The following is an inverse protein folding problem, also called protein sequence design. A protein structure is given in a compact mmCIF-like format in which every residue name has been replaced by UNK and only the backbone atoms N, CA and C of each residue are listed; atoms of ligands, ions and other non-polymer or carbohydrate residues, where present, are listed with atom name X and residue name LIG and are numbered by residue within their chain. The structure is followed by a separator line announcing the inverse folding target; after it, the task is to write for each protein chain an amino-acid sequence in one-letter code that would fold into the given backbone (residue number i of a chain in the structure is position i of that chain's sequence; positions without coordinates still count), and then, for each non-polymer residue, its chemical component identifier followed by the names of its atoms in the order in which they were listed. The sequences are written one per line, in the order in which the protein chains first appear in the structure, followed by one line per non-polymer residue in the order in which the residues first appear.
data_IF_695555202695
#
_entry.id   IF_695555202695
#
_cell.length_a   1.000
_cell.length_b   1.000
_cell.length_c   1.000
_cell.angle_alpha   90.00
_cell.angle_beta   90.00
_cell.angle_gamma   90.00
#
_symmetry.space_group_name_H-M   'P 1'
#
loop_
_entity.id
_entity.type
_entity.pdbx_description
1 polymer ?
#
# COMPACT_ATOMS: atom_id res chain seq x y z
N UNK A 1 -27.74 -5.53 29.24
CA UNK A 1 -26.99 -4.89 28.76
C UNK A 1 -27.74 -4.76 27.14
N UNK A 2 -28.32 -3.61 26.38
CA UNK A 2 -29.14 -3.87 25.41
C UNK A 2 -28.53 -4.67 24.51
N UNK A 3 -28.86 -5.19 23.79
CA UNK A 3 -28.72 -5.88 22.42
C UNK A 3 -28.99 -4.51 20.77
N UNK A 4 -28.04 -4.52 20.98
CA UNK A 4 -27.72 -3.73 19.58
C UNK A 4 -28.45 -4.34 18.46
N UNK A 5 -30.02 -3.73 18.03
CA UNK A 5 -30.43 -3.88 17.01
C UNK A 5 -29.83 -3.83 15.90
N UNK A 6 -29.88 -4.96 15.17
CA UNK A 6 -28.72 -4.48 13.70
C UNK A 6 -29.33 -3.86 12.89
N UNK A 7 -29.15 -2.79 12.51
CA UNK A 7 -29.91 -1.89 11.30
C UNK A 7 -30.48 -2.45 10.00
N UNK A 8 -32.13 -2.75 9.94
CA UNK A 8 -32.05 -3.07 8.75
C UNK A 8 -31.47 -2.41 7.82
N UNK A 9 -30.56 -3.24 7.26
CA UNK A 9 -30.10 -2.50 5.66
C UNK A 9 -31.13 -2.00 4.75
N UNK A 10 -31.44 -0.61 4.64
CA UNK A 10 -32.36 -0.21 3.50
C UNK A 10 -32.04 -0.30 2.30
N UNK A 11 -33.36 -0.60 1.35
CA UNK A 11 -33.17 -0.79 0.04
C UNK A 11 -31.75 0.44 -0.79
N UNK A 12 -31.70 1.21 -0.31
CA UNK A 12 -30.20 2.25 -0.70
C UNK A 12 -29.16 1.33 -0.43
N UNK A 13 -28.54 0.70 0.65
CA UNK A 13 -28.00 0.01 0.46
C UNK A 13 -27.54 -0.92 0.19
N UNK A 14 -28.27 -2.00 0.04
CA UNK A 14 -28.20 -3.27 -0.92
C UNK A 14 -28.14 -2.50 -2.40
N UNK A 15 -28.87 -1.71 -3.00
CA UNK A 15 -28.52 -1.18 -4.22
C UNK A 15 -27.36 -0.88 -4.52
N UNK A 16 -26.37 0.18 -3.48
CA UNK A 16 -25.02 0.53 -3.47
C UNK A 16 -24.16 -0.85 -3.59
N UNK A 17 -24.56 -2.10 -2.21
CA UNK A 17 -23.56 -3.02 -2.36
C UNK A 17 -23.29 -3.89 -3.88
N UNK A 18 -24.93 -4.10 -4.37
CA UNK A 18 -25.37 -4.26 -6.28
C UNK A 18 -24.29 -4.19 -6.88
N UNK A 19 -24.27 -2.23 -6.71
CA UNK A 19 -23.54 -1.93 -7.87
C UNK A 19 -21.73 -1.70 -7.67
N UNK A 20 -21.35 -2.02 -6.31
CA UNK A 20 -20.12 -1.98 -6.10
C UNK A 20 -19.96 -3.46 -6.17
N UNK A 21 -20.25 -4.34 -6.13
CA UNK A 21 -20.33 -5.91 -6.53
C UNK A 21 -19.95 -6.27 -7.55
N UNK A 22 -20.79 -5.99 -8.69
CA UNK A 22 -20.75 -5.91 -10.07
C UNK A 22 -19.72 -5.17 -10.76
N UNK A 23 -18.84 -3.52 -10.40
CA UNK A 23 -18.63 -2.68 -10.69
C UNK A 23 -17.05 -3.61 -10.20
N UNK A 24 -16.43 -4.33 -9.10
CA UNK A 24 -15.86 -5.22 -8.95
C UNK A 24 -15.36 -6.58 -10.04
N UNK A 25 -16.70 -7.24 -10.09
CA UNK A 25 -16.44 -8.63 -11.07
C UNK A 25 -15.90 -8.21 -12.29
N UNK A 26 -16.50 -6.42 -12.81
CA UNK A 26 -16.18 -6.20 -14.22
C UNK A 26 -14.66 -5.67 -13.76
N UNK A 27 -14.08 -5.18 -12.79
CA UNK A 27 -13.10 -4.69 -13.24
C UNK A 27 -11.74 -5.96 -12.98
N UNK A 28 -11.98 -7.17 -11.82
CA UNK A 28 -11.38 -8.26 -11.57
C UNK A 28 -11.56 -8.99 -12.79
N UNK A 29 -12.39 -9.23 -13.52
CA UNK A 29 -12.57 -9.99 -14.95
C UNK A 29 -10.79 -9.87 -15.43
N UNK A 30 -10.61 -11.04 -16.04
CA UNK A 30 -9.94 -11.36 -17.19
C UNK A 30 -9.92 -10.87 -18.66
N UNK A 31 -11.44 -10.29 -18.82
CA UNK A 31 -11.70 -10.04 -19.98
C UNK A 31 -12.56 -8.54 -19.65
N UNK A 32 -12.14 -7.32 -20.32
CA UNK A 32 -12.93 -6.35 -20.09
C UNK A 32 -14.28 -6.49 -20.64
N UNK A 33 -14.96 -7.44 -20.66
CA UNK A 33 -16.58 -7.60 -21.33
C UNK A 33 -17.14 -8.76 -20.53
N UNK A 34 -18.35 -8.80 -20.21
CA UNK A 34 -18.94 -9.74 -19.42
C UNK A 34 -20.42 -9.70 -19.27
N UNK A 35 -20.60 -10.92 -19.74
CA UNK A 35 -22.36 -10.87 -19.73
C UNK A 35 -22.82 -10.83 -18.47
N UNK A 36 -24.29 -10.49 -18.86
CA UNK A 36 -25.18 -9.93 -17.43
C UNK A 36 -25.26 -11.82 -16.54
N UNK A 37 -25.44 -12.72 -17.28
CA UNK A 37 -25.38 -14.29 -16.51
C UNK A 37 -23.75 -14.42 -15.77
N UNK A 38 -22.60 -14.31 -16.80
CA UNK A 38 -21.30 -14.62 -16.00
C UNK A 38 -21.22 -13.27 -14.86
N UNK A 39 -22.08 -12.24 -14.73
CA UNK A 39 -21.67 -11.50 -13.57
C UNK A 39 -22.93 -11.75 -12.44
N UNK A 40 -23.90 -12.42 -12.64
CA UNK A 40 -24.68 -13.29 -11.96
C UNK A 40 -24.24 -13.98 -11.23
N UNK A 41 -23.33 -14.95 -11.97
CA UNK A 41 -22.89 -16.32 -11.26
C UNK A 41 -21.26 -15.81 -10.14
N UNK A 42 -20.82 -14.67 -10.28
CA UNK A 42 -19.69 -14.06 -9.75
C UNK A 42 -20.01 -13.49 -8.92
N UNK A 43 -21.33 -12.86 -8.73
CA UNK A 43 -21.44 -11.87 -7.63
C UNK A 43 -22.54 -12.70 -6.85
N UNK A 44 -23.38 -14.13 -6.99
CA UNK A 44 -24.40 -14.10 -6.42
C UNK A 44 -25.30 -13.15 -6.68
N UNK A 45 -25.33 -12.45 -7.27
CA UNK A 45 -27.06 -11.76 -7.18
C UNK A 45 -27.82 -12.16 -8.64
N UNK A 46 -29.16 -11.51 -8.68
CA UNK A 46 -30.10 -12.09 -9.44
C UNK A 46 -29.83 -11.28 -10.49
N UNK A 47 -29.99 -12.26 -11.90
CA UNK A 47 -29.92 -10.91 -13.08
C UNK A 47 -31.00 -9.59 -13.44
N UNK A 48 -31.88 -9.39 -12.84
CA UNK A 48 -32.38 -8.00 -12.95
C UNK A 48 -31.93 -7.33 -11.99
N UNK A 49 -30.81 -8.02 -10.88
CA UNK A 49 -30.16 -7.29 -9.71
C UNK A 49 -28.74 -6.63 -10.68
N UNK A 50 -28.32 -7.16 -11.42
CA UNK A 50 -27.05 -7.14 -11.88
C UNK A 50 -27.48 -6.25 -13.01
N UNK A 51 -28.50 -6.12 -13.67
CA UNK A 51 -29.27 -5.13 -15.22
C UNK A 51 -29.30 -4.00 -14.30
N UNK A 52 -29.81 -3.60 -13.47
CA UNK A 52 -29.95 -2.23 -12.48
C UNK A 52 -28.78 -2.19 -12.62
N UNK A 53 -27.73 -2.44 -11.31
CA UNK A 53 -26.41 -2.00 -11.33
C UNK A 53 -25.47 -1.99 -12.83
N UNK A 54 -25.87 -2.35 -13.78
CA UNK A 54 -25.15 -2.53 -15.04
C UNK A 54 -25.35 -0.98 -15.59
N UNK A 55 -26.95 -0.95 -15.44
CA UNK A 55 -27.70 0.37 -16.26
C UNK A 55 -26.91 2.03 -15.48
N UNK A 56 -27.07 1.76 -13.70
CA UNK A 56 -26.80 2.76 -13.64
C UNK A 56 -24.86 3.34 -13.45
N UNK A 57 -23.83 2.17 -13.72
CA UNK A 57 -22.74 2.43 -13.96
C UNK A 57 -22.54 2.49 -15.46
N UNK A 58 -23.52 2.64 -16.14
CA UNK A 58 -23.42 3.06 -18.03
C UNK A 58 -23.83 4.71 -17.67
N UNK A 59 -25.41 5.05 -17.09
CA UNK A 59 -25.65 6.08 -16.38
C UNK A 59 -24.19 6.90 -15.99
N UNK A 60 -23.50 6.39 -15.67
CA UNK A 60 -22.25 7.24 -14.50
C UNK A 60 -20.82 7.32 -15.69
N UNK A 61 -21.55 6.34 -17.12
CA UNK A 61 -20.12 6.59 -17.29
C UNK A 61 -18.86 5.30 -17.85
N UNK A 62 -19.41 4.44 -16.41
CA UNK A 62 -18.07 3.38 -16.20
C UNK A 62 -18.67 2.03 -17.06
N UNK A 63 -19.90 2.23 -17.76
CA UNK A 63 -19.56 0.52 -18.79
C UNK A 63 -20.81 1.09 -19.88
N UNK A 64 -20.07 0.65 -20.90
CA UNK A 64 -20.84 0.44 -22.08
C UNK A 64 -21.52 -0.54 -22.38
N UNK A 65 -22.92 -0.87 -23.27
CA UNK A 65 -23.07 -2.17 -24.13
C UNK A 65 -22.70 -2.26 -25.26
N UNK A 66 -21.96 -3.48 -25.55
CA UNK A 66 -21.61 -3.53 -27.16
C UNK A 66 -22.10 -5.32 -27.49
N UNK A 67 -22.52 -5.42 -29.01
CA UNK A 67 -22.71 -6.15 -29.21
C UNK A 67 -22.06 -7.44 -29.30
N UNK A 68 -22.16 -8.52 -29.14
CA UNK A 68 -21.44 -9.36 -28.86
C UNK A 68 -20.77 -9.77 -30.61
N UNK A 69 -19.05 -10.19 -30.72
CA UNK A 69 -19.06 -10.47 -31.93
C UNK A 69 -18.94 -12.04 -32.05
N UNK A 70 -20.14 -12.72 -32.08
CA UNK A 70 -20.35 -13.89 -31.88
C UNK A 70 -21.15 -14.38 -33.39
N UNK A 71 -21.02 -15.61 -34.21
CA UNK A 71 -22.26 -16.03 -34.79
C UNK A 71 -22.97 -15.97 -34.57
N UNK A 72 -23.99 -15.04 -35.35
CA UNK A 72 -25.51 -15.04 -35.12
C UNK A 72 -26.01 -16.47 -34.83
N UNK A 73 -26.57 -16.76 -33.57
CA UNK A 73 -27.63 -17.62 -33.27
C UNK A 73 -28.74 -17.04 -33.62
N UNK A 74 -29.74 -17.84 -33.90
CA UNK A 74 -31.68 -17.47 -34.10
C UNK A 74 -31.61 -17.52 -32.16
N UNK A 75 -31.85 -15.55 -32.13
CA UNK A 75 -32.28 -15.28 -31.08
C UNK A 75 -31.83 -13.84 -30.70
N UNK A 76 -32.48 -12.76 -29.84
CA UNK A 76 -31.97 -11.45 -29.31
C UNK A 76 -30.40 -11.31 -28.77
N UNK A 77 -29.66 -10.59 -29.62
CA UNK A 77 -27.92 -10.61 -29.38
C UNK A 77 -27.77 -10.67 -28.21
N UNK A 78 -26.55 -11.57 -27.72
CA UNK A 78 -26.24 -11.36 -26.06
C UNK A 78 -25.82 -10.21 -26.37
N UNK A 79 -26.10 -8.71 -24.97
CA UNK A 79 -25.23 -7.90 -24.91
C UNK A 79 -24.46 -8.04 -23.75
N UNK A 80 -23.30 -7.52 -23.92
CA UNK A 80 -21.83 -7.67 -23.45
C UNK A 80 -21.93 -6.24 -22.40
N UNK A 81 -21.26 -6.10 -21.46
CA UNK A 81 -21.18 -4.68 -20.53
C UNK A 81 -19.69 -4.56 -20.39
N UNK A 82 -18.98 -3.60 -21.25
CA UNK A 82 -17.53 -3.96 -21.67
C UNK A 82 -17.35 -1.69 -20.31
N UNK A 83 -16.49 -2.74 -19.48
CA UNK A 83 -15.97 -1.52 -18.41
C UNK A 83 -15.27 -0.84 -19.36
N UNK A 84 -15.41 0.81 -18.68
CA UNK A 84 -14.73 2.10 -19.56
C UNK A 84 -13.76 2.46 -18.24
N UNK A 85 -12.68 1.40 -18.22
CA UNK A 85 -11.35 1.71 -17.21
C UNK A 85 -10.81 3.62 -17.18
N UNK A 86 -10.80 4.01 -18.69
CA UNK A 86 -10.37 5.21 -19.67
C UNK A 86 -11.48 6.50 -18.89
N UNK A 87 -12.32 5.99 -18.71
CA UNK A 87 -13.50 7.14 -18.75
C UNK A 87 -12.85 8.03 -17.39
N UNK A 88 -11.48 7.82 -16.08
CA UNK A 88 -11.08 8.24 -15.10
C UNK A 88 -9.97 7.71 -14.99
N UNK A 89 -9.16 8.59 -13.94
CA UNK A 89 -8.14 8.40 -13.81
C UNK A 89 -7.84 8.37 -11.92
N UNK A 90 -6.56 8.16 -11.51
CA UNK A 90 -6.77 8.14 -9.94
C UNK A 90 -4.97 7.71 -9.81
N UNK A 91 -4.42 8.75 -8.80
CA UNK A 91 -3.39 9.25 -8.69
C UNK A 91 -2.56 8.70 -7.48
N UNK A 92 -1.60 7.79 -6.80
CA UNK A 92 -1.19 7.37 -5.75
C UNK A 92 0.26 8.14 -5.88
N UNK A 93 0.30 8.87 -4.31
CA UNK A 93 1.42 9.27 -4.13
C UNK A 93 2.63 8.85 -2.91
N UNK A 94 3.78 8.70 -3.03
CA UNK A 94 4.78 8.17 -2.25
C UNK A 94 5.27 9.66 -2.24
N UNK A 95 5.36 10.46 -0.62
CA UNK A 95 5.75 11.81 -0.04
C UNK A 95 6.73 11.36 0.63
N UNK A 96 7.83 10.96 0.44
CA UNK A 96 9.16 10.98 1.17
C UNK A 96 10.38 12.01 1.19
N UNK A 97 11.03 12.06 2.46
CA UNK A 97 11.80 12.72 3.00
C UNK A 97 13.16 13.31 1.42
N UNK A 98 13.12 12.05 0.35
CA UNK A 98 14.40 12.17 -0.72
C UNK A 98 13.93 11.49 -1.73
N UNK A 99 12.44 11.80 -2.08
CA UNK A 99 11.55 11.89 -3.13
C UNK A 99 9.88 11.79 -3.16
N UNK A 100 9.46 12.25 -4.03
CA UNK A 100 8.08 11.82 -4.03
C UNK A 100 8.13 10.97 -5.00
N UNK A 101 7.26 9.67 -5.78
CA UNK A 101 7.09 9.18 -6.69
C UNK A 101 5.69 9.16 -6.74
N UNK A 102 4.93 9.67 -7.90
CA UNK A 102 3.61 9.65 -8.51
C UNK A 102 3.41 8.64 -9.42
N UNK A 103 2.42 7.76 -9.22
CA UNK A 103 1.77 6.66 -9.84
C UNK A 103 0.66 7.28 -10.50
N UNK A 104 0.36 7.59 -11.69
CA UNK A 104 -0.87 7.50 -12.07
C UNK A 104 -1.73 6.48 -13.03
N UNK A 105 -2.95 5.80 -12.52
CA UNK A 105 -3.72 4.73 -13.05
C UNK A 105 -4.82 5.21 -13.99
N UNK A 106 -5.36 3.97 -14.62
CA UNK A 106 -6.76 4.18 -14.90
C UNK A 106 -7.83 3.84 -14.29
N UNK A 107 -9.21 3.48 -13.86
CA UNK A 107 -10.10 2.76 -12.70
C UNK A 107 -9.96 1.12 -13.16
N UNK A 108 -9.22 0.47 -13.76
CA UNK A 108 -8.73 -0.50 -13.45
C UNK A 108 -7.50 -0.86 -12.86
N UNK A 109 -6.96 0.02 -12.53
CA UNK A 109 -5.56 0.25 -12.05
C UNK A 109 -4.58 -0.25 -12.64
N UNK A 110 -4.50 0.11 -13.87
CA UNK A 110 -3.08 -0.22 -14.72
C UNK A 110 -2.30 1.19 -14.89
N UNK A 111 -1.73 0.93 -14.65
CA UNK A 111 -0.77 1.61 -14.43
C UNK A 111 -0.30 2.13 -16.07
N UNK A 112 -0.44 4.25 -16.05
CA UNK A 112 -0.33 5.10 -17.39
C UNK A 112 0.77 5.87 -17.27
N UNK A 113 1.66 5.91 -16.37
CA UNK A 113 2.59 6.51 -16.05
C UNK A 113 2.91 6.69 -14.28
N UNK A 114 4.66 7.20 -14.54
CA UNK A 114 5.24 6.41 -13.13
C UNK A 114 6.05 7.88 -13.33
N UNK A 115 6.07 8.75 -12.25
CA UNK A 115 7.09 10.06 -12.18
C UNK A 115 7.57 9.68 -10.68
N UNK A 116 9.15 10.39 -10.87
CA UNK A 116 9.76 10.40 -9.79
C UNK A 116 10.72 11.25 -9.85
N UNK A 117 10.11 12.46 -8.82
CA UNK A 117 10.85 13.82 -8.42
C UNK A 117 11.91 13.46 -7.63
N UNK A 118 13.21 13.78 -7.37
CA UNK A 118 13.95 14.04 -6.09
C UNK A 118 14.01 14.86 -5.32
N UNK A 119 14.12 14.90 -4.23
CA UNK A 119 14.18 16.21 -3.40
C UNK A 119 15.27 16.51 -2.66
N UNK A 120 15.66 17.74 -2.32
CA UNK A 120 16.98 17.87 -1.79
C UNK A 120 16.62 17.26 -0.21
N UNK A 121 17.73 17.24 -0.09
CA UNK A 121 18.21 17.33 1.54
C UNK A 121 18.35 18.41 2.31
N UNK A 122 17.09 18.41 4.12
CA UNK A 122 16.56 19.37 4.39
C UNK A 122 15.92 20.40 3.88
N UNK A 123 14.77 19.53 2.99
CA UNK A 123 13.71 20.09 2.14
C UNK A 123 12.56 20.54 3.79
N UNK A 124 11.86 21.38 3.72
CA UNK A 124 11.02 21.68 4.64
C UNK A 124 9.42 21.66 4.01
N UNK A 125 8.56 21.43 5.02
CA UNK A 125 6.98 21.10 4.09
C UNK A 125 6.81 21.72 3.47
N UNK A 126 6.52 23.08 2.89
CA UNK A 126 6.22 23.87 2.23
C UNK A 126 6.90 23.72 0.81
N UNK A 127 8.41 23.37 0.53
CA UNK A 127 9.01 23.16 -0.49
C UNK A 127 8.58 21.86 -1.22
N UNK A 128 8.39 20.82 -0.42
CA UNK A 128 7.99 19.44 -0.49
C UNK A 128 6.77 19.51 -1.21
N UNK A 129 5.93 19.75 -0.35
CA UNK A 129 4.93 20.18 -0.94
C UNK A 129 4.27 21.03 -2.96
N UNK A 130 5.20 22.05 -2.92
CA UNK A 130 5.89 22.13 -4.34
C UNK A 130 6.45 21.52 -4.90
N UNK A 131 7.50 20.24 -4.53
CA UNK A 131 7.57 19.30 -5.18
C UNK A 131 6.34 18.64 -5.66
N UNK A 132 5.37 18.05 -4.80
CA UNK A 132 4.27 17.44 -4.90
C UNK A 132 3.21 17.53 -5.77
N UNK A 133 3.34 18.88 -6.32
CA UNK A 133 2.46 19.81 -6.92
C UNK A 133 3.18 19.58 -8.52
N UNK A 134 4.64 19.65 -8.41
CA UNK A 134 5.20 19.88 -9.99
C UNK A 134 5.07 18.38 -10.40
N UNK A 135 5.42 16.90 -9.18
CA UNK A 135 5.51 16.05 -9.49
C UNK A 135 4.23 15.51 -10.04
N UNK A 136 3.00 15.69 -9.40
CA UNK A 136 1.65 15.06 -10.22
C UNK A 136 1.30 15.74 -11.28
N UNK A 137 1.80 17.16 -11.72
CA UNK A 137 1.61 17.60 -12.73
C UNK A 137 2.23 16.89 -14.00
N UNK A 138 3.68 16.99 -13.45
CA UNK A 138 4.78 15.81 -14.77
C UNK A 138 3.73 14.75 -14.62
N UNK A 139 3.36 13.73 -13.95
CA UNK A 139 3.02 12.54 -14.05
C UNK A 139 1.60 12.56 -15.04
N UNK A 140 0.65 13.29 -14.64
CA UNK A 140 -0.30 13.34 -15.23
C UNK A 140 0.13 14.14 -16.89
N UNK A 141 0.93 14.43 -17.17
CA UNK A 141 1.22 15.11 -18.40
C UNK A 141 2.03 14.12 -19.37
N UNK A 142 3.05 13.11 -18.18
CA UNK A 142 3.62 11.91 -18.93
C UNK A 142 2.72 10.96 -19.34
N UNK A 143 1.62 10.96 -18.52
CA UNK A 143 0.23 9.48 -18.60
C UNK A 143 -0.64 10.49 -20.01
N UNK A 144 -0.55 11.59 -20.21
CA UNK A 144 -1.34 11.87 -21.61
C UNK A 144 -2.49 11.85 -21.04
N UNK A 145 -3.25 12.51 -20.09
CA UNK A 145 -4.53 12.53 -19.35
C UNK A 145 -4.71 14.04 -18.86
N UNK A 146 -5.65 14.74 -18.95
CA UNK A 146 -6.35 15.78 -18.24
C UNK A 146 -5.97 15.94 -16.78
N UNK A 147 -5.46 16.72 -16.25
CA UNK A 147 -5.53 16.78 -14.85
C UNK A 147 -7.08 16.91 -14.21
N UNK A 148 -8.30 17.47 -14.79
CA UNK A 148 -9.49 17.07 -14.66
C UNK A 148 -10.01 15.45 -14.42
N UNK A 149 -9.24 14.88 -15.16
CA UNK A 149 -9.77 13.74 -15.33
C UNK A 149 -9.36 12.64 -14.15
N UNK A 150 -8.63 13.10 -13.21
CA UNK A 150 -8.51 12.66 -11.90
C UNK A 150 -9.58 12.61 -11.10
N UNK A 151 -10.39 11.03 -10.37
CA UNK A 151 -10.97 10.89 -9.62
C UNK A 151 -11.18 11.19 -8.27
N UNK A 152 -9.71 10.71 -7.93
CA UNK A 152 -9.49 10.57 -6.69
C UNK A 152 -7.48 11.01 -6.67
N UNK A 153 -7.36 11.27 -5.66
CA UNK A 153 -5.80 11.41 -5.33
C UNK A 153 -5.39 10.34 -3.94
N UNK A 154 -4.69 9.88 -3.53
CA UNK A 154 -3.88 9.79 -2.08
C UNK A 154 -2.57 9.14 -2.53
N UNK A 155 -2.30 9.63 -1.02
CA UNK A 155 -0.62 10.28 -0.68
C UNK A 155 -0.42 9.23 0.69
N UNK A 156 0.81 8.88 0.50
CA UNK A 156 1.69 8.21 1.55
C UNK A 156 2.33 9.15 1.92
N UNK A 157 2.71 8.94 3.03
CA UNK A 157 3.73 9.92 3.85
C UNK A 157 4.29 9.41 5.38
N UNK A 158 5.28 9.10 5.40
CA UNK A 158 6.02 8.71 7.06
C UNK A 158 5.17 9.22 7.78
N UNK A 159 4.97 8.87 8.95
CA UNK A 159 4.64 9.48 10.43
C UNK A 159 3.58 9.53 10.49
N UNK A 160 2.50 9.88 11.22
CA UNK A 160 1.41 9.72 12.32
C UNK A 160 0.48 10.60 11.72
N UNK A 161 -0.90 10.22 10.64
CA UNK A 161 -1.80 10.76 10.25
C UNK A 161 -3.14 10.38 10.81
N UNK A 162 -3.53 11.22 10.80
CA UNK A 162 -5.47 11.60 11.26
C UNK A 162 -6.14 11.63 10.09
N UNK A 163 -6.30 10.23 9.18
CA UNK A 163 -7.11 10.58 8.27
C UNK A 163 -8.25 10.96 7.83
N UNK A 164 -9.16 11.25 9.04
CA UNK A 164 -10.33 11.62 9.20
C UNK A 164 -10.23 13.43 8.72
N UNK A 165 -9.21 13.83 9.50
CA UNK A 165 -8.81 15.36 9.64
C UNK A 165 -8.01 15.47 8.06
N UNK A 166 -7.47 14.61 7.51
CA UNK A 166 -6.54 15.05 6.92
C UNK A 166 -5.29 15.41 7.24
N UNK A 167 -4.71 15.54 8.19
CA UNK A 167 -3.63 15.90 8.59
C UNK A 167 -2.37 15.01 9.22
N UNK A 168 -1.22 15.85 9.21
CA UNK A 168 -0.17 14.51 9.15
C UNK A 168 0.26 15.37 10.95
N UNK A 169 0.23 14.34 12.03
CA UNK A 169 0.07 14.77 12.95
C UNK A 169 1.56 14.89 13.27
N UNK A 170 2.55 13.71 12.98
CA UNK A 170 4.14 13.46 13.47
C UNK A 170 4.37 13.40 12.44
N UNK A 171 5.79 13.86 11.81
CA UNK A 171 6.26 13.38 10.92
C UNK A 171 8.01 13.72 11.09
N UNK A 172 8.85 12.78 11.39
CA UNK A 172 10.19 13.64 12.39
C UNK A 172 10.91 13.43 11.23
N UNK A 173 11.16 12.69 9.97
CA UNK A 173 11.62 12.68 8.89
C UNK A 173 11.93 13.83 8.06
N UNK A 174 10.54 14.87 8.11
CA UNK A 174 10.25 15.52 7.36
C UNK A 174 9.88 16.99 8.04
N UNK A 175 11.00 17.92 8.08
CA UNK A 175 10.45 19.60 9.01
C UNK A 175 9.42 19.77 8.24
N UNK A 176 8.58 20.65 9.22
CA UNK A 176 7.70 21.52 9.36
C UNK A 176 6.61 20.99 7.94
N UNK A 177 6.64 19.80 8.24
CA UNK A 177 5.58 19.14 7.51
C UNK A 177 4.29 18.52 8.04
N UNK A 178 4.49 18.49 9.59
CA UNK A 178 3.22 18.55 10.71
C UNK A 178 2.79 19.54 10.98
N UNK A 179 1.45 19.63 10.30
CA UNK A 179 0.54 20.47 10.64
C UNK A 179 0.18 21.43 9.16
N UNK A 180 1.18 21.05 8.11
CA UNK A 180 0.90 21.77 7.10
C UNK A 180 -0.78 21.00 6.33
N UNK A 181 -1.26 21.77 5.78
CA UNK A 181 -2.72 21.39 5.41
C UNK A 181 -2.84 21.03 4.04
N UNK A 182 -2.00 20.27 3.58
CA UNK A 182 -1.32 19.60 2.48
C UNK A 182 -2.74 18.65 1.50
N UNK A 183 -3.56 18.07 2.17
CA UNK A 183 -4.98 17.68 1.72
C UNK A 183 -5.78 18.92 1.34
N UNK A 184 -6.27 19.46 2.33
CA UNK A 184 -7.00 20.89 1.37
C UNK A 184 -6.58 21.12 0.45
N UNK A 185 -5.36 21.43 0.74
CA UNK A 185 -4.60 22.55 -0.35
C UNK A 185 -4.71 21.57 -1.97
N UNK A 186 -4.04 20.09 -1.80
CA UNK A 186 -4.48 19.70 -2.90
C UNK A 186 -6.17 19.67 -3.68
N UNK A 187 -6.93 19.54 -2.42
CA UNK A 187 -8.27 19.33 -3.17
C UNK A 187 -8.78 20.88 -4.01
N UNK A 188 -8.62 21.61 -3.10
CA UNK A 188 -8.60 22.55 -3.84
C UNK A 188 -8.11 23.55 -5.12
N UNK A 189 -6.83 22.72 -5.36
CA UNK A 189 -6.40 22.70 -7.18
C UNK A 189 -6.89 21.60 -7.52
N UNK A 190 -6.92 20.37 -6.83
CA UNK A 190 -7.67 19.39 -7.98
C UNK A 190 -8.76 19.12 -8.81
N UNK A 191 -10.07 19.64 -7.87
CA UNK A 191 -11.45 19.28 -7.65
C UNK A 191 -12.00 18.01 -7.60
N UNK A 192 -10.62 17.33 -6.66
CA UNK A 192 -11.30 15.88 -7.05
C UNK A 192 -10.93 15.73 -4.63
N UNK A 193 -11.69 14.12 -4.61
CA UNK A 193 -11.14 13.56 -3.63
C UNK A 193 -10.01 13.59 -3.19
N UNK A 194 -9.30 13.49 -2.06
CA UNK A 194 -7.43 13.91 -1.57
C UNK A 194 -7.49 13.52 -0.56
N UNK A 195 -6.82 12.39 -0.51
CA UNK A 195 -6.97 11.28 1.12
C UNK A 195 -5.21 11.16 1.33
N UNK A 196 -4.50 11.09 3.04
CA UNK A 196 -3.44 11.23 2.82
C UNK A 196 -3.50 9.96 3.75
N UNK A 197 -2.61 8.80 4.35
CA UNK A 197 -2.50 7.63 5.10
C UNK A 197 -0.70 7.84 5.10
N UNK A 198 -0.41 6.84 6.26
CA UNK A 198 0.86 6.67 6.47
C UNK A 198 1.59 5.64 5.50
N UNK A 199 2.87 5.50 4.96
CA UNK A 199 3.48 5.10 4.11
C UNK A 199 2.96 3.18 3.94
N UNK A 200 3.92 2.67 5.10
CA UNK A 200 3.61 1.90 5.52
C UNK A 200 2.26 0.40 4.90
N UNK A 201 0.97 1.73 5.85
CA UNK A 201 -0.31 1.38 5.34
C UNK A 201 -0.59 0.69 4.60
N UNK A 202 -0.38 2.16 3.34
CA UNK A 202 -0.45 2.00 1.76
C UNK A 202 0.16 0.26 1.04
N UNK A 203 1.46 0.59 1.82
CA UNK A 203 2.68 0.02 0.75
C UNK A 203 2.15 -1.57 1.85
N UNK A 204 1.41 -1.92 2.87
CA UNK A 204 0.77 -3.56 2.60
C UNK A 204 -0.67 -3.95 2.18
N UNK A 205 -1.31 -2.28 1.49
CA UNK A 205 -2.39 -2.59 0.55
C UNK A 205 -1.70 -2.97 -1.01
N UNK A 206 -0.32 -1.96 -1.24
CA UNK A 206 -0.13 -2.66 -2.65
C UNK A 206 -0.02 -4.22 -2.45
N UNK A 207 1.31 -4.73 -1.58
CA UNK A 207 1.59 -5.82 -1.16
C UNK A 207 -0.25 -6.57 -1.29
N UNK A 208 -0.71 -6.73 -0.92
CA UNK A 208 -2.36 -7.61 -0.63
C UNK A 208 -2.60 -7.43 -2.26
N UNK A 209 -2.65 -6.15 -2.86
CA UNK A 209 -3.79 -6.41 -4.33
C UNK A 209 -2.40 -6.31 -5.37
N UNK A 210 -1.10 -6.46 -5.45
CA UNK A 210 -0.79 -6.83 -6.46
C UNK A 210 0.66 -7.37 -6.16
N UNK A 211 1.20 -7.47 -4.93
CA UNK A 211 2.50 -7.54 -4.45
C UNK A 211 2.60 -9.17 -4.24
N UNK A 212 4.04 -9.06 -3.23
CA UNK A 212 4.60 -10.77 -2.87
C UNK A 212 3.59 -11.34 -2.05
N UNK A 213 2.37 -10.88 -1.45
CA UNK A 213 1.34 -11.43 -0.72
C UNK A 213 0.20 -11.95 -1.49
N UNK A 214 0.06 -11.58 -3.23
CA UNK A 214 -0.50 -12.52 -4.01
C UNK A 214 -0.07 -13.53 -4.31
N UNK A 215 -0.94 -15.04 -4.14
CA UNK A 215 -0.50 -16.03 -4.60
C UNK A 215 0.01 -16.30 -6.27
N UNK A 216 1.32 -17.18 -6.66
CA UNK A 216 1.53 -17.12 -7.78
C UNK A 216 0.44 -18.02 -8.43
N UNK A 217 0.03 -18.00 -9.47
CA UNK A 217 -0.99 -17.67 -10.73
C UNK A 217 -2.70 -17.15 -9.83
N UNK A 218 -2.65 -16.49 -9.01
CA UNK A 218 -3.98 -15.96 -8.65
C UNK A 218 -4.27 -14.68 -9.77
N UNK A 219 -5.27 -14.71 -10.84
CA UNK A 219 -5.63 -13.60 -10.96
C UNK A 219 -5.81 -12.40 -9.84
N UNK A 220 -5.61 -11.14 -10.78
CA UNK A 220 -5.36 -9.98 -10.16
C UNK A 220 -7.53 -10.20 -8.90
N UNK A 221 -8.01 -10.88 -9.16
CA UNK A 221 -8.73 -11.22 -7.98
C UNK A 221 -8.74 -11.70 -6.79
N UNK A 222 -9.49 -10.76 -5.97
CA UNK A 222 -9.75 -10.99 -4.52
C UNK A 222 -9.42 -12.87 -3.76
N UNK A 223 -10.20 -13.57 -4.51
CA UNK A 223 -10.13 -15.32 -3.92
C UNK A 223 -9.74 -16.43 -5.06
N UNK A 224 -8.04 -16.12 -4.82
CA UNK A 224 -7.58 -17.05 -4.98
C UNK A 224 -6.96 -17.94 -3.84
N UNK A 225 -7.89 -18.85 -2.87
CA UNK A 225 -8.02 -19.85 -2.05
C UNK A 225 -7.04 -19.69 -1.00
N UNK A 226 -5.58 -18.54 -0.71
CA UNK A 226 -5.01 -18.27 0.36
C UNK A 226 -5.99 -16.81 1.32
N UNK A 227 -6.61 -17.56 2.03
CA UNK A 227 -6.98 -15.90 2.74
C UNK A 227 -5.66 -15.76 3.76
N UNK A 228 -5.26 -14.28 2.99
CA UNK A 228 -4.27 -13.66 3.97
C UNK A 228 -5.08 -12.46 4.75
N UNK A 229 -6.03 -13.12 5.73
CA UNK A 229 -6.72 -12.21 6.59
C UNK A 229 -6.32 -11.54 7.47
N UNK A 230 -4.88 -12.26 7.57
CA UNK A 230 -3.62 -11.11 8.22
C UNK A 230 -2.24 -11.21 7.87
N UNK A 231 -2.22 -9.87 7.40
CA UNK A 231 -0.46 -9.98 6.41
C UNK A 231 0.23 -8.64 7.30
N UNK A 232 1.19 -9.01 7.48
CA UNK A 232 2.24 -8.20 7.70
C UNK A 232 3.60 -7.36 7.14
N UNK A 233 3.25 -6.37 6.71
CA UNK A 233 4.55 -5.67 5.86
C UNK A 233 5.48 -4.80 6.53
N UNK A 234 6.82 -5.12 6.41
CA UNK A 234 7.84 -4.32 7.13
C UNK A 234 8.91 -3.51 6.20
N UNK A 235 8.35 -2.40 6.14
CA UNK A 235 9.41 -1.27 5.33
C UNK A 235 10.99 -1.57 5.92
N UNK A 236 11.84 -2.08 5.88
CA UNK A 236 13.32 -2.14 6.41
C UNK A 236 14.15 -1.32 5.30
N UNK A 237 14.28 0.02 6.31
CA UNK A 237 15.17 0.80 5.24
C UNK A 237 16.20 1.72 6.47
N UNK A 238 16.22 3.10 6.62
CA UNK A 238 17.27 4.05 7.33
C UNK A 238 16.33 3.73 8.92
N UNK A 239 14.71 3.89 8.54
CA UNK A 239 13.78 3.43 9.52
C UNK A 239 13.18 2.32 9.60
N UNK A 240 12.26 1.75 9.91
CA UNK A 240 11.89 0.79 10.44
C UNK A 240 10.18 1.03 10.60
N UNK A 241 9.42 0.61 9.71
CA UNK A 241 8.08 0.78 9.66
C UNK A 241 7.41 -0.49 9.45
N UNK A 242 5.86 -0.72 9.75
CA UNK A 242 4.85 -1.83 9.35
C UNK A 242 3.76 -1.80 9.28
N UNK A 243 3.42 -1.80 8.36
CA UNK A 243 2.42 -2.27 7.97
C UNK A 243 1.68 -3.34 8.11
N UNK A 244 0.30 -3.32 8.80
CA UNK A 244 -0.57 -4.30 9.27
C UNK A 244 -2.01 -4.64 9.09
N UNK A 245 -2.42 -5.37 8.30
CA UNK A 245 -3.89 -5.72 7.97
C UNK A 245 -4.66 -6.99 8.34
N UNK A 246 -5.80 -6.80 8.74
CA UNK A 246 -6.44 -7.38 9.51
C UNK A 246 -7.88 -7.52 9.14
N UNK A 247 -8.37 -8.91 8.81
CA UNK A 247 -9.53 -8.97 7.61
C UNK A 247 -9.51 -7.98 6.73
N UNK A 248 -8.49 -8.01 5.51
CA UNK A 248 -8.60 -7.49 4.46
C UNK A 248 -8.51 -6.13 4.32
N UNK A 249 -8.08 -5.80 6.03
CA UNK A 249 -8.19 -4.02 5.93
C UNK A 249 -7.04 -3.44 7.00
N UNK A 250 -6.34 -2.60 6.41
CA UNK A 250 -5.38 -1.95 7.28
C UNK A 250 -5.87 -1.67 8.56
N UNK A 251 -4.87 -2.55 9.65
CA UNK A 251 -5.05 -1.92 11.01
C UNK A 251 -4.22 -0.97 12.09
N UNK A 252 -4.45 0.18 12.04
CA UNK A 252 -3.90 1.47 12.44
C UNK A 252 -3.88 1.62 13.78
N UNK A 253 -4.15 0.75 14.87
CA UNK A 253 -4.76 1.21 16.06
C UNK A 253 -5.46 2.19 16.32
N UNK A 254 -5.70 2.55 17.46
CA UNK A 254 -6.67 3.56 18.50
C UNK A 254 -6.06 4.96 17.92
N UNK A 255 -5.04 4.97 18.28
CA UNK A 255 -4.33 6.38 17.54
C UNK A 255 -3.32 6.09 16.49
N UNK A 256 -3.34 5.88 15.49
CA UNK A 256 -3.07 5.82 14.54
C UNK A 256 -1.12 5.18 14.47
N UNK A 257 -1.16 4.63 15.31
CA UNK A 257 0.32 4.22 15.73
C UNK A 257 0.49 2.68 15.84
N UNK A 258 -0.07 1.96 15.62
CA UNK A 258 -0.52 0.59 14.77
C UNK A 258 0.89 -0.01 14.25
N UNK A 259 1.84 -1.24 14.51
CA UNK A 259 2.93 -1.10 13.92
C UNK A 259 4.54 -0.43 13.94
N UNK A 260 4.77 0.13 14.85
CA UNK A 260 5.53 1.49 15.37
C UNK A 260 6.68 -0.04 15.72
N UNK A 261 7.27 -0.77 15.29
CA UNK A 261 8.45 -1.97 15.45
C UNK A 261 9.52 -0.81 16.12
N UNK A 262 9.99 -0.52 14.86
CA UNK A 262 11.26 0.65 15.67
C UNK A 262 11.29 1.39 16.21
N UNK A 263 10.32 1.07 17.20
CA UNK A 263 10.01 2.14 18.94
C UNK A 263 10.59 0.95 20.02
N UNK A 264 10.44 -0.55 19.55
CA UNK A 264 10.40 -1.97 20.25
C UNK A 264 12.13 -1.38 20.86
N UNK A 265 11.77 -1.72 22.22
CA UNK A 265 13.52 -1.80 23.10
C UNK A 265 14.03 -3.28 23.65
N UNK A 266 14.64 -4.08 22.56
CA UNK A 266 15.07 -5.36 22.73
C UNK A 266 16.24 -5.59 23.34
N UNK A 267 17.14 -4.61 23.66
CA UNK A 267 18.24 -4.71 24.51
C UNK A 267 18.14 -3.84 25.19
N UNK A 268 17.60 -3.33 25.87
CA UNK A 268 17.57 -1.94 27.09
C UNK A 268 17.39 -2.55 28.68
N UNK A 269 18.78 -2.80 29.16
CA UNK A 269 18.84 -3.11 30.49
C UNK A 269 17.20 -2.79 31.50
N UNK A 270 16.83 -3.35 31.61
CA UNK A 270 15.66 -2.44 32.55
C UNK A 270 15.40 -1.82 33.61
N UNK A 271 16.69 -2.03 34.30
CA UNK A 271 17.42 -1.03 35.14
C UNK A 271 17.79 0.41 34.75
N UNK A 272 18.12 0.52 33.27
CA UNK A 272 18.11 1.73 33.20
C UNK A 272 16.89 2.67 32.71
N UNK A 273 17.15 3.77 33.57
CA UNK A 273 15.76 4.95 32.91
C UNK A 273 15.93 4.96 31.84
N UNK A 274 14.70 5.29 30.89
CA UNK A 274 14.82 5.26 30.03
C UNK A 274 14.58 7.07 29.58
N UNK A 275 15.92 7.14 28.81
CA UNK A 275 16.49 8.64 28.52
C UNK A 275 15.12 9.13 27.44
N UNK A 276 15.53 10.64 27.75
CA UNK A 276 14.63 11.50 26.81
C UNK A 276 14.91 11.00 25.11
N UNK A 277 13.35 10.94 24.53
CA UNK A 277 13.58 10.02 23.26
C UNK A 277 14.71 11.37 22.39
N UNK A 278 15.70 10.42 21.44
CA UNK A 278 16.84 11.40 20.79
C UNK A 278 16.23 12.35 19.91
N UNK A 279 17.01 13.38 19.83
CA UNK A 279 16.35 14.59 19.26
C UNK A 279 16.23 13.88 17.06
N UNK A 280 16.64 13.03 16.93
CA UNK A 280 16.94 12.55 15.16
C UNK A 280 15.52 11.24 15.19
N UNK A 281 14.47 11.52 15.96
CA UNK A 281 13.30 10.67 16.21
C UNK A 281 13.56 8.96 16.58
N UNK A 282 14.80 8.53 16.28
CA UNK A 282 14.90 6.76 15.42
C UNK A 282 14.40 6.42 16.92
N UNK A 283 13.71 5.36 16.43
CA UNK A 283 13.69 3.92 17.57
C UNK A 283 14.54 3.33 17.84
N UNK A 284 14.72 2.81 19.32
CA UNK A 284 15.24 1.87 19.68
C UNK A 284 16.06 1.06 18.61
N UNK A 285 15.44 0.17 18.35
CA UNK A 285 14.81 -0.82 17.00
C UNK A 285 15.66 -0.70 16.10
N UNK A 286 15.53 0.60 15.49
CA UNK A 286 16.43 0.98 14.19
C UNK A 286 17.40 1.51 14.86
N UNK A 287 18.11 1.72 15.63
CA UNK A 287 19.74 1.78 16.19
C UNK A 287 20.15 0.15 15.99
N UNK A 288 19.33 -0.69 15.89
CA UNK A 288 19.90 -2.17 15.89
C UNK A 288 20.61 -2.78 14.44
N UNK A 289 19.05 -2.09 14.00
CA UNK A 289 19.06 -3.17 12.82
C UNK A 289 18.77 -1.77 11.47
N UNK A 290 18.56 -0.67 11.63
CA UNK A 290 18.43 0.15 10.60
C UNK A 290 19.58 0.18 9.53
N UNK A 291 19.25 0.90 8.19
CA UNK A 291 20.69 0.79 7.40
C UNK A 291 21.81 1.30 7.78
N UNK A 292 21.95 2.58 8.75
CA UNK A 292 22.67 3.30 9.46
C UNK A 292 23.46 2.50 10.56
N UNK A 293 23.15 1.48 10.93
CA UNK A 293 23.73 0.80 12.21
C UNK A 293 24.08 -0.59 11.26
N UNK A 294 23.40 -0.47 10.79
CA UNK A 294 24.29 -1.80 9.65
C UNK A 294 25.38 -1.64 8.91
N UNK A 295 26.00 -0.11 8.58
CA UNK A 295 26.66 0.50 7.92
C UNK A 295 27.50 0.70 8.60
N UNK A 296 27.42 0.80 10.18
CA UNK A 296 28.47 1.19 11.38
C UNK A 296 28.86 -0.48 11.90
N UNK A 297 28.55 -1.29 11.46
CA UNK A 297 28.44 -2.38 12.08
C UNK A 297 29.50 -2.96 10.73
N UNK A 298 29.17 -2.53 9.79
CA UNK A 298 30.30 -3.32 8.80
C UNK A 298 31.58 -2.61 8.47
N UNK A 299 31.89 -1.19 8.62
CA UNK A 299 32.75 -0.62 9.57
C UNK A 299 33.71 -0.95 10.58
N UNK A 300 32.77 -1.34 11.68
CA UNK A 300 33.54 -2.06 12.77
C UNK A 300 33.99 -3.39 12.82
N UNK A 301 33.52 -4.04 11.58
CA UNK A 301 33.78 -5.24 11.41
C UNK A 301 35.23 -5.32 10.03
N UNK A 302 35.45 -4.11 9.73
CA UNK A 302 36.04 -4.22 8.61
C UNK A 302 35.64 -4.66 7.32
N UNK A 303 34.50 -5.02 7.02
CA UNK A 303 33.64 -5.56 5.66
C UNK A 303 33.31 -4.32 4.74
N UNK A 304 33.19 -4.47 3.56
CA UNK A 304 33.09 -3.16 2.39
C UNK A 304 31.70 -2.57 2.59
N UNK A 305 31.83 -1.39 2.12
CA UNK A 305 30.51 -0.64 2.33
C UNK A 305 30.90 0.42 1.74
N UNK A 306 29.74 0.65 1.06
CA UNK A 306 30.03 2.42 -0.19
C UNK A 306 29.98 3.78 0.82
N UNK A 307 30.01 4.90 0.35
CA UNK A 307 30.14 6.45 1.18
C UNK A 307 27.98 6.32 1.44
N UNK A 308 27.78 7.46 2.11
CA UNK A 308 26.92 7.35 2.52
C UNK A 308 25.82 6.92 2.61
N UNK A 309 26.26 5.82 3.42
CA UNK A 309 25.34 4.47 4.41
C UNK A 309 25.11 3.47 3.06
N UNK A 310 25.58 3.40 2.17
CA UNK A 310 25.29 2.41 1.18
C UNK A 310 25.94 1.26 1.48
N UNK A 311 25.10 0.05 1.51
CA UNK A 311 25.19 -0.98 2.45
C UNK A 311 25.36 -2.30 1.32
N UNK A 312 25.27 -1.86 0.27
CA UNK A 312 25.01 -2.91 -1.16
C UNK A 312 26.60 -3.74 -1.33
N UNK A 313 27.73 -3.17 -1.01
CA UNK A 313 28.65 -3.95 -0.90
C UNK A 313 29.00 -4.62 -0.20
N UNK A 314 28.32 -4.21 1.22
CA UNK A 314 28.47 -5.35 2.08
C UNK A 314 27.81 -6.86 2.24
N UNK A 315 26.45 -6.68 1.64
CA UNK A 315 25.85 -7.60 0.99
C UNK A 315 26.48 -8.46 -0.32
N UNK A 316 26.76 -7.90 -1.32
CA UNK A 316 27.55 -8.64 -2.63
C UNK A 316 28.57 -9.45 -1.79
N UNK A 317 29.31 -8.83 -0.92
CA UNK A 317 30.89 -9.45 -0.18
C UNK A 317 30.29 -10.69 1.01
N UNK A 318 29.59 -10.90 1.15
CA UNK A 318 28.68 -11.53 2.22
C UNK A 318 28.31 -12.91 0.99
N UNK A 319 27.68 -12.47 -0.22
CA UNK A 319 27.06 -13.45 -1.29
C UNK A 319 28.75 -14.00 -1.46
N UNK A 320 29.26 -13.40 -1.77
CA UNK A 320 30.85 -13.99 -2.60
C UNK A 320 31.91 -14.73 -1.33
N UNK A 321 31.26 -14.78 -0.12
CA UNK A 321 31.82 -15.40 1.17
C UNK A 321 32.91 -14.96 2.31
N UNK A 322 33.24 -13.39 1.68
CA UNK A 322 33.88 -12.88 2.69
C UNK A 322 33.04 -13.20 3.93
N UNK A 323 34.20 -13.38 4.79
CA UNK A 323 33.74 -13.91 6.29
C UNK A 323 33.24 -12.56 7.17
N UNK A 324 33.83 -11.40 7.36
CA UNK A 324 33.55 -10.45 8.13
C UNK A 324 31.93 -10.10 7.39
N UNK A 325 31.98 -10.27 6.10
CA UNK A 325 30.78 -9.60 5.62
C UNK A 325 29.45 -10.58 6.25
N UNK A 326 30.18 -11.35 5.97
CA UNK A 326 28.50 -12.71 6.07
C UNK A 326 28.56 -12.49 8.18
N UNK A 327 29.37 -11.98 8.69
CA UNK A 327 29.28 -12.35 10.27
C UNK A 327 28.70 -10.95 10.74
N UNK A 328 28.87 -9.80 9.63
CA UNK A 328 27.76 -8.76 10.21
C UNK A 328 26.50 -9.09 9.64
N UNK A 329 26.24 -9.80 8.54
CA UNK A 329 25.03 -10.19 8.04
C UNK A 329 23.90 -10.95 8.67
N UNK A 330 25.19 -11.76 9.65
CA UNK A 330 23.78 -12.86 10.56
C UNK A 330 23.70 -12.14 11.57
N UNK A 331 24.92 -11.18 12.34
CA UNK A 331 24.51 -10.84 13.34
C UNK A 331 23.08 -9.54 13.20
N UNK A 332 22.81 -8.95 11.84
CA UNK A 332 21.96 -8.21 11.60
C UNK A 332 20.66 -9.15 11.44
N UNK A 333 20.81 -9.81 10.91
CA UNK A 333 19.81 -11.27 10.67
C UNK A 333 19.31 -12.30 12.23
N UNK A 334 19.70 -11.80 13.07
CA UNK A 334 19.55 -12.28 14.21
C UNK A 334 19.03 -11.21 15.25
N UNK A 335 19.17 -10.21 14.73
CA UNK A 335 19.08 -9.07 15.82
C UNK A 335 17.25 -8.64 15.36
N UNK A 336 17.31 -8.52 14.11
CA UNK A 336 15.58 -8.14 13.16
C UNK A 336 15.11 -9.32 13.25
N UNK A 337 15.31 -10.76 13.23
CA UNK A 337 14.55 -12.07 13.51
C UNK A 337 13.69 -12.01 14.93
N UNK A 338 14.52 -11.48 16.07
CA UNK A 338 13.95 -11.50 17.56
C UNK A 338 12.84 -9.97 17.32
N UNK A 339 13.23 -8.67 16.68
CA UNK A 339 11.95 -7.80 16.86
C UNK A 339 11.08 -8.81 15.77
N UNK A 340 11.36 -9.01 14.95
CA UNK A 340 10.03 -9.53 14.01
C UNK A 340 8.95 -10.59 14.74
N UNK A 341 9.53 -11.26 15.52
CA UNK A 341 9.22 -12.16 16.20
C UNK A 341 7.90 -11.96 17.13
N UNK A 342 8.42 -10.82 17.79
CA UNK A 342 7.09 -10.12 18.84
C UNK A 342 5.87 -9.94 18.40
N UNK A 343 5.78 -9.40 17.03
CA UNK A 343 4.98 -8.93 15.63
C UNK A 343 4.11 -10.33 15.22
N UNK A 344 4.96 -11.33 15.33
CA UNK A 344 4.88 -13.04 14.81
C UNK A 344 3.93 -14.00 15.96
N UNK A 345 4.43 -13.50 16.67
CA UNK A 345 3.73 -14.19 18.33
C UNK A 345 2.42 -13.20 18.25
N UNK A 346 2.06 -12.24 18.54
CA UNK A 346 0.84 -11.14 18.60
C UNK A 346 -0.06 -11.71 17.67
N UNK A 347 0.43 -11.21 16.38
CA UNK A 347 -0.39 -11.17 15.41
C UNK A 347 -0.38 -12.38 14.68
N UNK A 348 0.44 -13.61 15.05
CA UNK A 348 0.00 -15.16 13.84
C UNK A 348 -0.43 -14.40 12.48
N UNK A 349 0.48 -13.91 11.76
CA UNK A 349 0.18 -13.09 10.35
C UNK A 349 0.25 -14.62 9.47
N UNK A 350 -0.65 -15.03 8.31
CA UNK A 350 -0.66 -15.96 7.09
C UNK A 350 1.12 -15.48 6.29
N UNK A 351 1.07 -14.36 6.62
CA UNK A 351 2.30 -13.88 5.40
C UNK A 351 2.71 -12.60 6.06
N UNK A 352 4.42 -12.25 5.87
CA UNK A 352 5.24 -11.50 6.12
C UNK A 352 5.85 -10.81 5.17
N UNK A 353 5.60 -9.92 4.56
CA UNK A 353 6.15 -8.93 3.01
C UNK A 353 7.36 -8.31 3.97
N UNK A 354 8.84 -8.04 3.64
CA UNK A 354 9.61 -7.33 3.61
C UNK A 354 10.25 -6.24 1.97
N UNK A 355 9.64 -5.12 2.78
CA UNK A 355 10.30 -4.41 1.56
C UNK A 355 11.51 -3.07 2.02
N UNK A 356 11.83 -1.46 1.60
CA UNK A 356 12.73 -0.82 1.81
C UNK A 356 14.09 -1.52 1.32
N UNK A 357 14.49 0.24 1.65
CA UNK A 357 16.29 -0.63 0.67
C UNK A 357 16.98 -1.68 1.31
N UNK A 358 16.87 -2.19 2.45
CA UNK A 358 17.58 -3.08 2.97
C UNK A 358 17.35 -4.22 2.60
N UNK A 359 15.78 -4.72 2.05
CA UNK A 359 15.47 -5.67 1.45
C UNK A 359 16.12 -6.18 0.23
N UNK A 360 16.85 -5.40 -0.83
CA UNK A 360 17.24 -5.35 -2.01
C UNK A 360 18.66 -6.40 -1.66
N UNK A 361 19.14 -6.72 -0.40
CA UNK A 361 19.70 -7.63 0.11
C UNK A 361 19.37 -9.17 -0.44
N UNK A 362 17.89 -9.45 -0.64
CA UNK A 362 17.18 -10.84 -1.19
C UNK A 362 17.48 -12.01 -0.30
N UNK A 363 18.04 -12.96 -0.23
CA UNK A 363 18.01 -14.06 0.13
C UNK A 363 19.58 -14.08 0.63
N UNK A 364 20.51 -13.43 0.67
CA UNK A 364 21.78 -13.04 1.24
C UNK A 364 21.56 -12.71 2.88
N UNK A 365 20.30 -11.83 2.71
CA UNK A 365 19.85 -11.51 4.48
C UNK A 365 18.34 -12.27 4.80
N UNK A 366 17.63 -11.78 3.88
CA UNK A 366 16.43 -12.88 4.25
C UNK A 366 16.66 -14.63 4.06
N UNK A 367 17.63 -15.49 4.02
CA UNK A 367 17.57 -16.41 4.55
C UNK A 367 18.27 -16.21 5.98
N UNK A 368 19.28 -15.95 6.10
CA UNK A 368 19.76 -16.07 7.40
C UNK A 368 18.19 -15.68 8.63
N UNK A 369 17.90 -14.42 8.01
CA UNK A 369 16.35 -14.09 9.14
C UNK A 369 15.09 -15.26 9.22
N UNK A 370 15.04 -16.11 8.23
CA UNK A 370 14.34 -17.59 8.40
C UNK A 370 14.82 -18.16 9.17
N UNK A 371 15.64 -18.36 9.50
CA UNK A 371 16.77 -19.76 10.14
C UNK A 371 16.28 -18.64 11.99
N UNK A 372 17.08 -17.79 11.88
CA UNK A 372 16.43 -17.18 13.11
C UNK A 372 15.37 -17.45 13.70
N UNK A 373 14.70 -16.76 13.00
CA UNK A 373 12.95 -17.04 13.31
C UNK A 373 12.30 -18.68 13.58
N UNK A 374 12.41 -19.40 12.80
CA UNK A 374 12.39 -20.52 14.17
C UNK A 374 12.93 -20.98 15.24
N UNK A 375 13.59 -20.36 16.07
CA UNK A 375 13.93 -20.56 16.95
C UNK A 375 13.11 -19.49 18.02
N UNK A 376 12.67 -18.21 17.20
CA UNK A 376 11.79 -17.31 18.28
C UNK A 376 10.40 -17.69 17.84
N UNK A 377 9.48 -18.29 16.90
CA UNK A 377 8.22 -18.72 16.44
C UNK A 377 7.84 -20.10 16.53
N UNK A 378 6.72 -20.26 16.92
CA UNK A 378 6.22 -21.13 17.30
C UNK A 378 5.17 -22.30 15.90
N UNK A 379 5.23 -21.70 15.17
CA UNK A 379 4.72 -21.68 13.56
C UNK A 379 5.88 -20.82 13.06
N UNK A 380 6.33 -21.60 11.38
CA UNK A 380 6.84 -21.06 10.63
C UNK A 380 5.93 -20.21 10.01
N UNK A 381 6.46 -18.92 9.73
CA UNK A 381 5.87 -17.71 8.46
C UNK A 381 6.66 -17.71 7.17
N UNK A 382 5.76 -17.64 6.63
CA UNK A 382 5.71 -17.43 4.73
C UNK A 382 6.22 -16.00 4.87
N UNK A 383 8.03 -15.71 4.76
CA UNK A 383 8.28 -14.63 4.95
C UNK A 383 9.21 -14.76 3.32
N UNK A 384 8.45 -12.86 2.90
CA UNK A 384 8.96 -12.38 1.23
C UNK A 384 9.30 -11.64 1.35
N UNK A 385 10.56 -11.31 -0.04
CA UNK A 385 10.94 -9.72 -0.07
C UNK A 385 9.61 -9.52 -1.16
N UNK A 386 9.61 -7.95 -0.98
CA UNK A 386 8.68 -7.14 -1.55
C UNK A 386 8.88 -7.29 -3.09
N UNK A 387 7.98 -7.31 -4.25
CA UNK A 387 8.09 -7.25 -5.66
C UNK A 387 7.79 -5.91 -6.38
N UNK A 388 7.18 -5.18 -4.98
CA UNK A 388 7.09 -3.93 -5.64
C UNK A 388 7.67 -2.64 -5.42
N UNK A 389 9.17 -2.59 -4.47
CA UNK A 389 10.51 -2.25 -4.32
C UNK A 389 10.16 -0.72 -3.90
N UNK A 390 10.02 -0.18 -4.65
CA UNK A 390 9.84 1.59 -4.41
C UNK A 390 8.70 2.28 -4.72
N UNK A 391 7.90 1.38 -5.63
CA UNK A 391 6.20 1.51 -5.92
C UNK A 391 5.62 1.42 -4.88
N UNK A 392 5.31 0.11 -4.05
CA UNK A 392 4.94 0.08 -3.11
C UNK A 392 3.74 0.94 -2.67
N UNK A 393 4.80 1.98 -1.97
CA UNK A 393 3.86 3.02 -1.25
C UNK A 393 2.78 3.64 -2.05
N UNK A 394 3.26 4.74 -3.34
CA UNK A 394 2.62 4.84 -4.27
C UNK A 394 1.71 4.09 -5.18
N UNK A 395 1.32 2.73 -5.05
CA UNK A 395 0.42 1.75 -5.74
C UNK A 395 -0.63 1.22 -4.60
N UNK A 396 -0.24 1.64 -3.29
CA UNK A 396 -1.17 1.43 -1.96
C UNK A 396 -1.92 2.36 -2.01
N UNK A 397 -1.52 3.64 -2.43
CA UNK A 397 -2.23 4.78 -2.58
C UNK A 397 -3.11 5.06 -4.06
N UNK A 398 -2.63 4.20 -5.02
CA UNK A 398 -3.66 3.85 -6.20
C UNK A 398 -5.03 2.84 -6.22
N UNK A 399 -3.95 1.95 -4.89
CA UNK A 399 -5.82 1.36 -4.59
C UNK A 399 -6.33 1.73 -4.05
N UNK A 400 -5.96 2.57 -2.51
CA UNK A 400 -6.63 3.83 -1.83
C UNK A 400 -7.67 4.49 -2.85
N UNK A 401 -6.92 5.15 -3.70
CA UNK A 401 -7.53 6.43 -4.40
C UNK A 401 -8.89 5.25 -5.30
N UNK A 402 -8.41 4.43 -5.48
CA UNK A 402 -9.78 3.53 -6.79
C UNK A 402 -11.10 3.40 -5.47
N UNK A 403 -10.36 3.02 -4.12
CA UNK A 403 -11.76 2.44 -3.33
C UNK A 403 -12.37 4.05 -3.32
N UNK A 404 -12.08 4.98 -2.70
CA UNK A 404 -12.59 6.55 -2.61
C UNK A 404 -13.16 6.53 -4.15
N UNK A 405 -12.73 6.84 -5.49
CA UNK A 405 -13.51 6.50 -6.83
C UNK A 405 -14.65 6.12 -6.54
N UNK A 406 -14.62 4.89 -5.91
CA UNK A 406 -15.85 3.49 -6.68
C UNK A 406 -17.22 4.43 -5.16
N UNK A 407 -16.70 4.63 -4.25
CA UNK A 407 -17.04 5.29 -3.06
C UNK A 407 -18.29 6.32 -3.57
N UNK A 408 -17.50 7.33 -4.42
CA UNK A 408 -18.45 8.47 -5.13
C UNK A 408 -19.38 8.06 -5.77
N UNK A 409 -18.86 7.23 -7.10
CA UNK A 409 -19.70 6.45 -7.61
C UNK A 409 -21.04 6.09 -7.24
N UNK A 410 -20.93 5.05 -6.21
CA UNK A 410 -22.18 4.53 -5.32
C UNK A 410 -23.10 5.75 -4.00
N UNK A 411 -22.63 6.73 -4.46
CA UNK A 411 -23.09 8.12 -3.44
C UNK A 411 -23.73 9.52 -4.27
N UNK A 412 -23.36 9.48 -5.84
CA UNK A 412 -23.32 10.58 -6.27
C UNK A 412 -24.90 10.45 -6.66
N UNK A 413 -25.96 9.79 -6.57
CA UNK A 413 -26.97 9.59 -7.42
C UNK A 413 -28.46 10.11 -6.27
N UNK A 414 -28.02 10.43 -5.38
CA UNK A 414 -28.71 11.04 -4.39
C UNK A 414 -29.06 12.48 -4.11
N UNK A 415 -28.84 13.10 -5.71
CA UNK A 415 -28.46 14.60 -5.83
C UNK A 415 -29.42 14.38 -6.88
N UNK A 416 -30.26 13.85 -7.52
CA UNK A 416 -31.36 14.03 -8.95
C UNK A 416 -32.76 13.22 -8.73
N UNK A 417 -33.54 13.81 -7.76
CA UNK A 417 -34.68 13.56 -6.91
C UNK A 417 -35.48 14.62 -6.31
#
# INVERSE_FOLDING_TARGET
MPVRKAAATGPHVLRRMNVAAVLAALREGDTPTARVTDLASLTGLSRPAVTRALTELRDCGLVEFTAGAGPQQLGRPAQYARFRAESGHVAGVDIGPHKVLVVIADLAGQVLATHRAAVDRGVVGPQLFATVRAALTAAVAEAGVPLSSLWAVSAGTPGIVDRERGEVLLAPSIPDWAGLPAVSLLRDWLHCPVSIDNDVNLAVLAERWRGAAVPAGAGSGVDAGVRTDCLVFVQWGRRIGTGIVINGRPYRGNSAAAGELGFVDLVGDPDTRPGPRPADGMGPFERLVGAEAIHRLALEAGAPVGDAHDIAPLFAAAEAGDRAAVEVVERVAARFARGLAVLLLVLDPGRVVIGGGVSRAGDTLLGPVRRHLRSHTLVPVELNASVLGERAVAMGAVRHALDVAEERVTTTHQGHT
#
